data_IF_832660166786
#
_entry.id   IF_832660166786
#
_cell.length_a   1.000
_cell.length_b   1.000
_cell.length_c   1.000
_cell.angle_alpha   90.00
_cell.angle_beta   90.00
_cell.angle_gamma   90.00
#
_symmetry.space_group_name_H-M   'P 1'
#
loop_
_entity.id
_entity.type
_entity.pdbx_description
1 polymer ?
#
# COMPACT_ATOMS: atom_id res chain seq x y z
N UNK A 1 -33.03 -6.64 6.38
CA UNK A 1 -32.27 -7.22 7.34
C UNK A 1 -32.78 -7.80 8.43
N UNK A 2 -32.56 -9.17 9.20
CA UNK A 2 -32.43 -9.34 10.65
C UNK A 2 -31.07 -9.65 10.72
N UNK A 3 -30.90 -8.15 11.37
CA UNK A 3 -29.23 -8.18 12.18
C UNK A 3 -29.31 -8.70 12.94
N UNK A 4 -30.10 -9.16 14.37
CA UNK A 4 -30.10 -9.60 15.39
C UNK A 4 -29.44 -11.31 14.81
N UNK A 5 -30.02 -12.22 13.74
CA UNK A 5 -30.01 -13.42 13.45
C UNK A 5 -28.53 -13.53 12.78
N UNK A 6 -28.37 -12.66 12.24
CA UNK A 6 -26.48 -12.51 11.48
C UNK A 6 -26.11 -12.42 12.34
N UNK A 7 -26.00 -11.22 13.31
CA UNK A 7 -24.87 -11.05 14.65
C UNK A 7 -24.99 -12.50 15.05
N UNK A 8 -26.14 -13.64 15.58
CA UNK A 8 -26.10 -14.75 15.93
C UNK A 8 -25.01 -15.91 15.11
N UNK A 9 -24.78 -15.72 13.98
CA UNK A 9 -23.90 -16.53 13.37
C UNK A 9 -22.31 -16.67 13.64
N UNK A 10 -21.63 -17.62 13.76
CA UNK A 10 -20.02 -17.78 13.85
C UNK A 10 -19.43 -16.72 13.09
N UNK A 11 -18.31 -16.15 13.75
CA UNK A 11 -17.55 -15.21 13.20
C UNK A 11 -16.86 -15.57 12.69
N UNK A 12 -16.58 -16.77 11.54
CA UNK A 12 -15.80 -16.92 10.84
C UNK A 12 -16.64 -16.73 9.19
N UNK A 13 -17.78 -17.04 9.89
CA UNK A 13 -19.09 -16.55 8.42
C UNK A 13 -19.19 -15.01 7.95
N UNK A 14 -19.12 -14.27 9.56
CA UNK A 14 -19.24 -12.58 9.10
C UNK A 14 -18.02 -12.45 9.09
N UNK A 15 -16.38 -12.92 9.16
CA UNK A 15 -15.73 -12.43 8.41
C UNK A 15 -15.68 -12.54 6.83
N UNK A 16 -16.06 -14.11 6.44
CA UNK A 16 -16.21 -13.57 5.21
C UNK A 16 -17.04 -13.19 4.28
N UNK A 17 -18.34 -12.36 4.99
CA UNK A 17 -19.05 -11.75 4.37
C UNK A 17 -18.33 -10.07 5.01
N UNK A 18 -17.52 -9.72 5.39
CA UNK A 18 -17.59 -8.98 5.95
C UNK A 18 -15.81 -8.10 5.07
N UNK A 19 -15.45 -9.49 4.91
CA UNK A 19 -14.44 -9.22 3.45
C UNK A 19 -14.63 -8.65 2.28
N UNK A 20 -15.62 -9.76 1.26
CA UNK A 20 -16.72 -9.38 0.40
C UNK A 20 -17.53 -8.09 0.59
N UNK A 21 -17.94 -7.77 1.66
CA UNK A 21 -18.29 -6.55 1.59
C UNK A 21 -17.49 -5.17 1.46
N UNK A 22 -16.18 -5.52 1.73
CA UNK A 22 -15.06 -4.39 1.80
C UNK A 22 -15.23 -2.89 2.05
N UNK A 23 -16.19 -2.91 3.32
CA UNK A 23 -16.22 -1.52 3.97
C UNK A 23 -17.50 -1.13 3.42
N UNK A 24 -18.08 -1.49 2.12
CA UNK A 24 -19.14 -0.94 1.67
C UNK A 24 -20.75 -1.10 2.51
N UNK A 25 -20.91 0.06 3.40
CA UNK A 25 -21.95 -0.69 4.39
C UNK A 25 -22.98 0.15 4.07
N UNK A 26 -23.19 1.18 2.49
CA UNK A 26 -24.45 1.45 2.18
C UNK A 26 -24.29 1.33 0.69
N UNK A 27 -25.10 1.16 0.45
CA UNK A 27 -25.58 1.45 -1.28
C UNK A 27 -25.22 3.27 -1.57
N UNK A 28 -24.38 3.87 -1.21
CA UNK A 28 -23.92 5.26 -1.89
C UNK A 28 -22.68 5.20 -1.83
N UNK A 29 -22.22 5.98 -2.88
CA UNK A 29 -20.62 5.90 -3.33
C UNK A 29 -20.67 6.88 -4.53
N UNK A 30 -19.23 7.36 -4.19
CA UNK A 30 -19.19 7.98 -6.03
C UNK A 30 -19.23 6.23 -7.21
N UNK A 31 -19.27 6.89 -8.47
CA UNK A 31 -19.50 5.67 -9.71
C UNK A 31 -17.97 5.27 -9.63
N UNK A 32 -17.69 4.15 -10.03
CA UNK A 32 -16.39 3.52 -9.80
C UNK A 32 -15.43 4.42 -10.94
N UNK A 33 -14.29 4.69 -10.86
CA UNK A 33 -13.28 5.34 -11.61
C UNK A 33 -13.51 5.20 -12.85
N UNK A 34 -13.51 3.91 -13.23
CA UNK A 34 -13.06 3.29 -14.58
C UNK A 34 -14.67 3.29 -15.48
N UNK A 35 -15.66 3.12 -14.79
CA UNK A 35 -16.92 3.68 -15.08
C UNK A 35 -17.17 4.54 -15.52
N UNK A 36 -16.20 5.95 -15.35
CA UNK A 36 -16.28 7.12 -15.63
C UNK A 36 -15.51 7.56 -17.01
N UNK A 37 -14.55 6.66 -17.01
CA UNK A 37 -13.46 6.81 -18.02
C UNK A 37 -13.56 5.88 -19.48
N UNK A 38 -14.34 5.06 -19.12
CA UNK A 38 -14.86 3.81 -20.03
C UNK A 38 -16.11 3.92 -20.72
N UNK A 39 -17.21 4.90 -19.89
CA UNK A 39 -18.48 4.95 -20.38
C UNK A 39 -18.34 6.01 -21.52
N UNK A 40 -19.03 5.33 -22.77
CA UNK A 40 -19.35 5.52 -23.95
C UNK A 40 -20.84 7.24 -23.50
N UNK A 41 -21.19 7.21 -22.61
CA UNK A 41 -22.39 7.95 -22.72
C UNK A 41 -21.86 8.46 -20.91
N UNK A 42 -21.55 9.71 -20.39
CA UNK A 42 -21.66 10.18 -19.46
C UNK A 42 -23.30 10.79 -19.02
N UNK A 43 -23.27 10.15 -17.86
CA UNK A 43 -24.87 10.05 -17.30
C UNK A 43 -24.89 11.37 -16.79
N UNK A 44 -25.19 12.58 -17.26
CA UNK A 44 -25.33 14.00 -16.69
C UNK A 44 -26.43 13.96 -16.25
N UNK A 45 -27.21 14.15 -14.90
CA UNK A 45 -28.59 14.28 -13.94
C UNK A 45 -29.08 15.17 -15.29
N UNK A 46 -30.54 14.50 -16.02
CA UNK A 46 -31.44 15.21 -16.75
C UNK A 46 -31.96 16.28 -15.73
N UNK A 47 -31.76 16.44 -15.08
CA UNK A 47 -32.51 17.50 -13.99
C UNK A 47 -31.75 18.22 -12.80
N UNK A 48 -31.84 19.32 -12.76
CA UNK A 48 -30.69 20.13 -11.50
C UNK A 48 -31.16 19.61 -10.41
N UNK A 49 -30.70 18.73 -9.49
CA UNK A 49 -30.61 18.07 -8.11
C UNK A 49 -31.09 19.26 -7.37
N UNK A 50 -32.06 19.06 -6.53
CA UNK A 50 -32.64 19.77 -5.92
C UNK A 50 -33.11 19.58 -4.00
N UNK A 51 -31.96 19.77 -3.67
CA UNK A 51 -31.82 19.26 -1.99
C UNK A 51 -33.26 19.79 -1.21
N UNK A 52 -33.79 18.59 -0.82
CA UNK A 52 -34.82 19.08 -0.08
C UNK A 52 -34.61 19.64 1.74
N UNK A 53 -35.59 20.24 2.22
CA UNK A 53 -35.39 21.23 3.26
C UNK A 53 -34.35 20.31 4.68
N UNK A 54 -34.67 19.20 4.75
CA UNK A 54 -33.74 18.93 5.93
C UNK A 54 -32.22 18.61 5.51
N UNK A 55 -31.89 18.31 3.82
CA UNK A 55 -30.38 17.76 3.46
C UNK A 55 -30.03 19.70 3.63
N UNK A 56 -30.84 20.40 3.22
CA UNK A 56 -30.19 21.70 3.40
C UNK A 56 -30.09 21.91 4.79
N UNK A 57 -30.53 22.13 5.69
CA UNK A 57 -30.47 22.16 7.19
C UNK A 57 -29.27 21.48 7.15
N UNK A 58 -28.97 19.77 7.07
CA UNK A 58 -27.60 19.40 7.05
C UNK A 58 -26.45 19.52 6.89
N UNK A 59 -26.86 19.70 5.81
CA UNK A 59 -25.59 20.57 5.16
C UNK A 59 -25.09 22.10 5.68
N UNK A 60 -25.92 23.06 6.26
CA UNK A 60 -25.96 24.11 6.71
C UNK A 60 -25.22 24.08 8.23
N UNK A 61 -25.34 22.74 8.80
CA UNK A 61 -24.73 21.92 9.99
C UNK A 61 -24.00 21.38 10.09
N UNK A 62 -24.12 20.44 9.83
CA UNK A 62 -22.31 19.59 9.30
C UNK A 62 -21.46 19.23 8.77
N UNK A 63 -21.76 19.94 7.12
CA UNK A 63 -20.98 20.14 6.02
C UNK A 63 -19.56 20.67 6.46
N UNK A 64 -19.30 21.97 7.00
CA UNK A 64 -18.55 22.66 7.07
C UNK A 64 -17.52 21.64 8.45
N UNK A 65 -18.12 20.90 9.06
CA UNK A 65 -17.00 19.71 9.92
C UNK A 65 -16.23 19.08 9.20
N UNK A 66 -17.32 18.51 7.93
CA UNK A 66 -16.54 16.88 7.22
C UNK A 66 -16.16 17.40 5.93
N UNK A 67 -15.98 18.78 5.42
CA UNK A 67 -15.94 19.49 4.29
C UNK A 67 -13.78 19.08 4.10
N UNK A 68 -13.02 19.03 4.94
CA UNK A 68 -12.08 18.41 4.74
C UNK A 68 -11.84 17.03 3.94
N UNK A 69 -12.45 15.98 4.15
CA UNK A 69 -12.52 14.45 3.74
C UNK A 69 -13.48 14.58 2.86
N UNK A 70 -15.00 15.60 2.33
CA UNK A 70 -16.04 15.29 1.38
C UNK A 70 -16.45 16.08 0.84
N UNK A 71 -15.37 17.51 0.13
CA UNK A 71 -14.88 18.42 -0.94
C UNK A 71 -14.85 17.99 -2.11
N UNK A 72 -14.16 16.42 -2.31
CA UNK A 72 -13.60 15.96 -3.27
C UNK A 72 -14.81 15.34 -4.00
N UNK A 73 -16.12 15.17 -3.28
CA UNK A 73 -17.37 14.86 -3.98
C UNK A 73 -18.39 15.71 -4.14
N UNK A 74 -18.15 16.87 -4.24
CA UNK A 74 -19.12 17.98 -4.58
C UNK A 74 -19.38 18.46 -5.65
N UNK A 75 -18.75 17.72 -6.92
CA UNK A 75 -19.24 17.31 -8.31
C UNK A 75 -20.42 16.61 -8.30
N UNK A 76 -20.93 16.00 -7.22
CA UNK A 76 -22.22 15.05 -7.32
C UNK A 76 -22.92 15.56 -5.90
N UNK A 77 -23.72 16.63 -5.57
CA UNK A 77 -24.36 17.13 -4.80
C UNK A 77 -24.90 16.36 -3.63
N UNK A 78 -25.91 15.48 -4.47
CA UNK A 78 -26.72 14.39 -4.48
C UNK A 78 -25.90 13.13 -3.24
N UNK A 79 -24.47 12.79 -3.73
CA UNK A 79 -24.33 12.00 -3.00
C UNK A 79 -23.85 12.31 -1.48
N UNK A 80 -23.34 13.87 -1.40
CA UNK A 80 -22.78 14.80 -0.26
C UNK A 80 -24.54 14.61 1.06
N UNK A 81 -25.39 15.31 0.30
CA UNK A 81 -26.29 15.67 0.75
C UNK A 81 -27.15 14.08 1.52
N UNK A 82 -27.17 12.95 0.78
CA UNK A 82 -27.24 11.56 1.61
C UNK A 82 -26.60 11.23 2.23
N UNK A 83 -24.88 11.03 1.99
CA UNK A 83 -23.72 10.61 3.10
C UNK A 83 -24.46 11.59 4.44
N UNK A 84 -24.56 13.04 4.48
CA UNK A 84 -25.05 13.92 5.92
C UNK A 84 -25.78 12.93 6.48
N UNK A 85 -27.18 12.27 5.82
CA UNK A 85 -28.58 11.65 6.04
C UNK A 85 -27.66 10.37 6.95
N UNK A 86 -26.58 9.86 6.44
CA UNK A 86 -25.96 8.76 6.73
C UNK A 86 -25.07 8.95 8.16
N UNK A 87 -24.56 9.91 8.08
CA UNK A 87 -23.49 10.65 8.89
C UNK A 87 -24.08 10.43 10.16
N UNK A 88 -24.97 10.44 10.63
CA UNK A 88 -26.04 10.71 12.17
C UNK A 88 -25.95 9.34 12.42
N UNK A 89 -26.35 8.51 11.96
CA UNK A 89 -26.33 6.60 12.39
C UNK A 89 -25.34 5.64 12.30
N UNK A 90 -25.05 6.15 10.75
CA UNK A 90 -24.37 4.51 10.38
C UNK A 90 -22.98 4.33 11.34
N UNK A 91 -22.19 5.52 11.74
CA UNK A 91 -21.51 4.82 12.67
C UNK A 91 -21.98 4.19 14.37
N UNK A 92 -22.93 4.22 14.79
CA UNK A 92 -23.68 3.87 15.58
C UNK A 92 -24.49 2.27 15.19
N UNK A 93 -24.73 1.84 13.88
CA UNK A 93 -24.92 0.55 13.34
C UNK A 93 -24.12 -0.62 14.40
N UNK A 94 -24.43 -1.51 14.20
CA UNK A 94 -24.49 -2.63 15.02
C UNK A 94 -23.70 -3.70 13.83
N UNK A 95 -23.80 -3.47 12.65
CA UNK A 95 -23.35 -4.31 11.58
C UNK A 95 -21.75 -3.82 11.37
N UNK A 96 -22.06 -2.37 11.33
CA UNK A 96 -20.29 -1.79 11.36
C UNK A 96 -19.53 -1.60 12.77
N UNK A 97 -20.09 -1.57 13.95
CA UNK A 97 -19.35 -1.68 15.02
C UNK A 97 -19.41 -3.08 15.00
N UNK A 98 -20.05 -4.44 14.93
CA UNK A 98 -19.13 -5.82 14.38
C UNK A 98 -18.24 -5.89 13.77
N UNK A 99 -18.30 -5.24 12.49
CA UNK A 99 -17.26 -5.26 11.19
C UNK A 99 -15.89 -4.64 11.72
N UNK A 100 -16.06 -3.74 12.71
CA UNK A 100 -14.96 -2.94 13.20
C UNK A 100 -14.30 -3.67 14.52
N UNK A 101 -14.92 -4.62 14.91
CA UNK A 101 -14.62 -5.65 16.36
C UNK A 101 -13.49 -6.54 15.76
N UNK A 102 -14.12 -7.46 14.65
CA UNK A 102 -13.13 -8.53 13.52
C UNK A 102 -12.32 -8.01 13.21
N UNK A 103 -12.94 -6.59 12.65
CA UNK A 103 -11.56 -5.88 11.52
C UNK A 103 -10.03 -5.63 12.77
N UNK A 104 -10.40 -5.53 14.42
CA UNK A 104 -9.87 -5.34 15.23
C UNK A 104 -9.11 -6.75 16.19
N UNK A 105 -9.66 -7.74 16.00
CA UNK A 105 -9.50 -9.08 16.26
C UNK A 105 -8.29 -9.46 15.45
N UNK A 106 -8.50 -9.04 14.12
CA UNK A 106 -7.47 -9.52 12.71
C UNK A 106 -6.54 -8.40 12.69
N UNK A 107 -6.37 -7.46 13.17
CA UNK A 107 -5.42 -6.43 13.57
C UNK A 107 -5.32 -5.54 11.85
N UNK A 108 -6.12 -4.99 11.84
CA UNK A 108 -6.69 -4.85 10.16
C UNK A 108 -6.25 -5.34 8.82
N UNK A 109 -6.49 -6.94 9.16
CA UNK A 109 -6.69 -7.71 8.25
C UNK A 109 -7.92 -7.61 6.67
N UNK A 110 -9.09 -7.38 7.66
CA UNK A 110 -10.71 -8.13 7.39
C UNK A 110 -10.62 -5.74 5.78
N UNK A 111 -10.89 -4.99 6.35
CA UNK A 111 -10.91 -4.02 5.59
C UNK A 111 -9.97 -2.78 5.94
N UNK A 112 -8.64 -3.20 6.28
CA UNK A 112 -7.71 -2.51 6.65
C UNK A 112 -7.45 -1.86 7.55
N UNK A 113 -6.62 -0.73 7.36
CA UNK A 113 -5.75 0.25 8.57
C UNK A 113 -6.74 1.20 8.84
N UNK A 114 -6.82 1.23 10.09
CA UNK A 114 -7.56 2.98 10.45
C UNK A 114 -6.96 4.10 10.32
N UNK A 115 -7.43 4.90 9.76
CA UNK A 115 -6.85 5.74 9.61
C UNK A 115 -6.58 7.09 10.89
N UNK A 116 -6.02 7.70 10.65
CA UNK A 116 -6.01 9.34 12.01
C UNK A 116 -6.46 10.63 11.00
N UNK A 117 -7.65 10.68 11.84
CA UNK A 117 -8.25 12.18 10.83
C UNK A 117 -8.24 13.16 12.32
N UNK A 118 -8.37 14.30 12.01
CA UNK A 118 -8.58 15.61 12.60
C UNK A 118 -10.19 15.95 12.23
N UNK A 119 -10.85 16.15 13.39
CA UNK A 119 -12.72 16.00 13.03
C UNK A 119 -13.24 16.79 14.08
N UNK A 120 -13.76 17.79 13.80
CA UNK A 120 -14.69 18.39 15.27
C UNK A 120 -13.57 18.93 16.16
N UNK A 121 -12.49 19.48 15.82
CA UNK A 121 -11.53 19.68 17.09
C UNK A 121 -10.78 18.85 18.06
N UNK A 122 -11.00 17.57 17.28
CA UNK A 122 -10.54 16.29 17.73
C UNK A 122 -9.60 15.14 16.81
N UNK A 123 -8.75 14.64 17.50
CA UNK A 123 -8.21 13.48 17.06
C UNK A 123 -9.28 12.26 17.01
N UNK A 124 -9.08 11.27 15.78
CA UNK A 124 -10.23 10.41 15.33
C UNK A 124 -9.69 9.41 14.86
N UNK A 125 -9.52 8.33 15.27
CA UNK A 125 -9.76 7.07 14.20
C UNK A 125 -11.22 7.18 13.38
N UNK A 126 -10.81 6.72 11.94
CA UNK A 126 -11.30 6.63 11.26
C UNK A 126 -11.85 5.39 9.88
N UNK A 127 -12.18 4.96 9.00
CA UNK A 127 -12.58 4.22 8.28
C UNK A 127 -12.91 4.76 6.70
N UNK A 128 -11.92 4.80 5.96
CA UNK A 128 -12.47 5.06 4.45
C UNK A 128 -12.32 4.23 3.27
N UNK A 129 -13.39 4.23 2.92
CA UNK A 129 -13.57 3.05 1.35
C UNK A 129 -12.45 3.33 0.09
N UNK A 130 -12.26 2.30 -0.17
CA UNK A 130 -11.66 2.21 -1.99
C UNK A 130 -12.16 3.64 -2.38
N UNK A 131 -12.59 4.59 -2.33
CA UNK A 131 -13.27 5.49 -3.20
C UNK A 131 -13.23 6.67 -2.08
N UNK A 132 -12.09 6.61 -1.28
CA UNK A 132 -11.86 7.30 -0.05
C UNK A 132 -12.80 8.23 0.60
N UNK A 133 -13.59 7.91 0.76
CA UNK A 133 -14.63 7.99 1.18
C UNK A 133 -14.88 7.55 2.63
N UNK A 134 -15.44 8.96 3.73
CA UNK A 134 -15.39 8.33 4.87
C UNK A 134 -16.35 8.09 5.19
N UNK A 135 -16.54 6.88 6.35
CA UNK A 135 -17.69 6.18 6.60
C UNK A 135 -17.72 6.38 7.92
N UNK A 136 -17.05 6.13 8.77
CA UNK A 136 -17.33 5.99 10.54
C UNK A 136 -15.84 7.06 11.01
N UNK A 137 -16.18 7.55 12.16
CA UNK A 137 -15.27 7.99 13.27
C UNK A 137 -15.50 8.00 14.35
N UNK A 138 -14.47 7.65 15.26
CA UNK A 138 -14.49 7.35 16.20
C UNK A 138 -13.70 8.29 17.17
N UNK A 139 -13.88 8.83 18.35
CA UNK A 139 -12.75 9.22 19.53
C UNK A 139 -12.33 7.67 19.83
N UNK A 140 -10.57 8.03 20.71
CA UNK A 140 -10.15 7.13 21.24
C UNK A 140 -10.94 6.19 22.28
N UNK A 141 -11.47 7.15 22.95
CA UNK A 141 -12.76 6.73 24.21
C UNK A 141 -13.68 6.03 23.53
N UNK A 142 -14.32 6.34 22.57
CA UNK A 142 -15.95 5.79 21.88
C UNK A 142 -15.11 4.65 20.96
N UNK A 143 -13.82 4.12 20.58
CA UNK A 143 -13.27 3.40 19.66
C UNK A 143 -13.15 2.07 21.26
N UNK A 144 -12.27 2.50 22.46
CA UNK A 144 -12.21 1.56 23.06
C UNK A 144 -13.32 0.86 23.94
N UNK A 145 -14.30 1.76 24.07
CA UNK A 145 -15.42 1.63 24.71
C UNK A 145 -16.20 0.49 23.45
N UNK A 146 -16.73 1.07 22.24
CA UNK A 146 -17.83 -0.01 21.84
C UNK A 146 -16.89 -1.12 20.94
N UNK A 147 -15.31 -1.55 20.37
CA UNK A 147 -15.14 -1.94 19.61
C UNK A 147 -13.73 -2.86 20.47
N UNK A 148 -13.25 -2.21 21.11
CA UNK A 148 -11.99 -2.97 22.12
C UNK A 148 -12.31 -4.33 22.87
N UNK A 149 -13.36 -3.87 24.17
CA UNK A 149 -14.26 -4.46 24.76
C UNK A 149 -12.60 -4.31 25.95
N UNK A 150 -13.12 -3.67 27.16
CA UNK A 150 -12.35 -3.02 28.18
C UNK A 150 -11.24 -4.32 28.45
N UNK A 151 -11.28 -5.39 28.42
CA UNK A 151 -10.53 -6.38 29.20
C UNK A 151 -9.22 -7.15 27.81
N UNK A 152 -9.39 -6.65 27.00
CA UNK A 152 -8.42 -6.61 26.09
C UNK A 152 -7.81 -5.55 26.29
N UNK A 153 -6.40 -5.11 26.45
CA UNK A 153 -6.00 -4.18 26.23
C UNK A 153 -4.81 -4.29 25.07
N UNK A 154 -5.50 -4.40 24.18
CA UNK A 154 -4.93 -4.61 22.48
C UNK A 154 -4.10 -3.32 21.99
N UNK A 155 -2.99 -3.10 22.16
CA UNK A 155 -2.53 -1.58 21.66
C UNK A 155 -3.09 -1.79 20.11
N UNK A 156 -3.42 -0.82 19.75
CA UNK A 156 -3.87 -0.50 18.32
C UNK A 156 -2.28 -0.49 17.39
N UNK A 157 -2.40 -1.65 16.79
CA UNK A 157 -1.15 -1.62 16.14
C UNK A 157 -1.46 -1.81 14.62
N UNK A 158 -2.66 -0.71 14.50
CA UNK A 158 -2.98 -1.20 12.69
C UNK A 158 -3.34 0.47 12.52
N UNK A 159 -2.94 1.44 13.46
CA UNK A 159 -3.13 2.80 12.90
C UNK A 159 -2.52 3.21 12.22
N UNK A 160 -2.74 4.37 11.07
CA UNK A 160 -2.20 4.84 9.68
C UNK A 160 -2.58 6.53 9.82
N UNK A 161 -1.92 6.68 9.84
CA UNK A 161 -1.50 8.46 9.33
C UNK A 161 -1.32 8.33 8.15
N UNK A 162 -2.29 8.96 6.95
CA UNK A 162 -2.16 9.02 5.86
C UNK A 162 -2.26 10.56 5.29
N UNK A 163 -1.36 11.12 4.36
CA UNK A 163 -1.05 12.06 4.17
C UNK A 163 -1.92 12.32 2.94
N UNK A 164 -2.05 11.95 1.99
CA UNK A 164 -3.15 11.81 1.31
C UNK A 164 -4.08 12.78 1.01
N UNK A 165 -4.87 12.92 2.97
CA UNK A 165 -6.18 13.59 3.05
C UNK A 165 -5.71 15.04 3.57
N UNK A 166 -4.62 15.16 4.17
CA UNK A 166 -4.29 15.93 5.13
C UNK A 166 -3.51 16.75 4.62
N UNK A 167 -4.16 18.08 4.98
CA UNK A 167 -3.14 19.45 5.06
C UNK A 167 -2.52 19.62 6.09
N UNK A 168 -0.99 20.17 5.74
CA UNK A 168 -0.06 20.77 6.99
C UNK A 168 -0.84 20.94 8.34
N UNK A 169 -1.84 21.80 8.22
CA UNK A 169 -2.17 22.14 9.63
C UNK A 169 -2.75 21.10 10.09
N UNK A 170 -3.73 20.26 9.48
CA UNK A 170 -4.39 19.11 10.70
C UNK A 170 -3.40 18.06 10.86
N UNK A 171 -2.39 17.71 10.13
CA UNK A 171 -1.05 17.10 10.67
C UNK A 171 -0.80 17.59 11.86
N UNK A 172 -0.36 18.83 11.76
CA UNK A 172 0.39 19.24 12.61
C UNK A 172 -0.34 19.29 14.53
N UNK A 173 -1.46 19.58 14.09
CA UNK A 173 -2.67 19.19 15.34
C UNK A 173 -2.88 17.76 15.93
N UNK A 174 -2.99 16.52 15.00
CA UNK A 174 -3.23 15.39 14.87
C UNK A 174 -2.01 14.97 15.64
N UNK A 175 -0.58 15.16 15.60
CA UNK A 175 0.60 15.01 15.84
C UNK A 175 1.19 15.71 16.79
N UNK A 176 0.40 17.02 17.16
CA UNK A 176 0.27 17.76 18.90
C UNK A 176 -0.51 17.17 19.70
N UNK A 177 -1.63 16.51 19.41
CA UNK A 177 -2.74 15.90 20.80
C UNK A 177 -2.11 14.49 20.95
N UNK A 178 -1.43 13.73 19.67
CA UNK A 178 -1.17 12.61 19.92
C UNK A 178 0.15 12.64 20.82
N UNK A 179 0.57 13.74 20.36
CA UNK A 179 2.13 13.67 21.38
C UNK A 179 1.69 14.34 22.88
N UNK A 180 0.81 15.39 23.13
CA UNK A 180 -0.07 15.63 24.57
C UNK A 180 -0.62 14.35 25.29
N UNK A 181 -1.28 13.54 24.20
CA UNK A 181 -1.61 12.39 25.30
C UNK A 181 -0.98 11.01 25.26
N UNK A 182 0.39 11.02 24.62
CA UNK A 182 1.11 10.33 24.55
C UNK A 182 0.81 8.94 24.35
N UNK A 183 -0.25 8.98 22.70
CA UNK A 183 -0.90 7.70 22.04
C UNK A 183 0.16 7.90 20.74
N UNK A 184 1.19 8.29 20.59
CA UNK A 184 2.18 8.49 18.99
C UNK A 184 2.36 6.64 19.08
N UNK A 185 2.75 5.90 19.89
CA UNK A 185 3.41 4.60 20.14
C UNK A 185 2.31 4.10 19.19
N UNK A 186 0.98 4.02 19.09
CA UNK A 186 -0.03 3.15 18.57
C UNK A 186 -0.26 3.77 17.01
N UNK A 187 0.74 4.66 16.42
CA UNK A 187 0.66 4.82 14.77
C UNK A 187 1.78 3.50 14.66
N UNK A 188 1.63 2.81 13.53
CA UNK A 188 2.43 1.39 12.68
C UNK A 188 2.39 1.96 11.50
N UNK A 189 1.55 2.63 11.05
CA UNK A 189 1.61 3.03 9.52
C UNK A 189 1.60 4.32 9.30
N UNK A 190 2.27 4.87 7.92
CA UNK A 190 2.81 6.10 7.48
C UNK A 190 2.33 6.25 5.57
N UNK A 191 1.42 6.94 5.56
CA UNK A 191 1.39 6.90 3.84
C UNK A 191 2.14 8.04 3.79
N UNK A 192 2.92 8.37 2.55
CA UNK A 192 3.37 9.56 2.32
C UNK A 192 2.98 9.47 0.87
N UNK A 193 2.47 11.04 0.70
CA UNK A 193 1.99 11.40 -0.69
C UNK A 193 2.73 12.51 -0.69
N UNK A 194 3.06 13.06 -1.95
CA UNK A 194 2.97 14.53 -2.46
C UNK A 194 2.36 15.30 -3.31
N UNK A 195 1.74 16.06 -3.52
CA UNK A 195 1.27 16.49 -4.79
C UNK A 195 2.46 16.39 -5.90
N UNK A 196 2.33 15.88 -6.91
CA UNK A 196 4.04 16.28 -7.84
C UNK A 196 3.53 17.53 -8.17
N UNK A 197 3.65 18.66 -7.68
CA UNK A 197 3.65 19.79 -8.61
C UNK A 197 5.01 20.13 -9.31
N UNK A 198 4.31 19.37 -10.66
CA UNK A 198 4.62 19.55 -12.36
C UNK A 198 4.78 21.00 -12.40
N UNK A 199 6.04 21.41 -12.98
CA UNK A 199 6.61 22.75 -12.98
C UNK A 199 7.00 23.50 -11.68
N UNK A 200 7.32 23.54 -10.79
CA UNK A 200 8.07 24.56 -9.61
C UNK A 200 10.19 24.00 -10.33
N UNK A 201 9.97 25.00 -10.86
CA UNK A 201 11.69 25.14 -11.37
C UNK A 201 12.77 24.72 -10.27
N UNK A 202 13.47 23.46 -9.62
CA UNK A 202 14.33 23.26 -9.09
C UNK A 202 15.08 24.70 -8.55
N UNK A 203 15.16 25.10 -7.74
CA UNK A 203 16.20 26.63 -7.51
C UNK A 203 17.49 25.62 -7.11
N UNK A 204 18.07 25.90 -8.27
CA UNK A 204 19.66 25.03 -8.35
C UNK A 204 20.18 26.10 -7.05
N UNK A 205 21.02 25.75 -6.12
CA UNK A 205 21.53 26.84 -5.40
C UNK A 205 23.51 26.61 -5.95
N UNK A 206 23.81 27.61 -6.87
CA UNK A 206 25.00 27.32 -7.53
C UNK A 206 25.99 26.44 -6.91
N UNK A 207 25.83 25.99 -5.84
CA UNK A 207 26.68 24.85 -5.12
C UNK A 207 26.57 23.66 -5.08
N UNK A 208 25.55 23.11 -5.48
CA UNK A 208 24.89 21.81 -5.40
C UNK A 208 25.25 21.24 -6.86
N UNK A 209 25.65 19.42 -6.69
CA UNK A 209 25.10 19.37 -8.56
C UNK A 209 23.80 19.25 -8.57
N UNK A 210 23.43 18.86 -9.48
CA UNK A 210 22.19 19.04 -9.97
C UNK A 210 21.21 18.03 -9.08
N UNK A 211 21.66 16.62 -9.64
CA UNK A 211 21.07 15.94 -9.57
C UNK A 211 20.73 15.70 -7.45
N UNK A 212 21.84 16.53 -6.90
CA UNK A 212 21.69 16.31 -4.85
C UNK A 212 20.23 17.15 -4.98
N UNK A 213 20.51 18.52 -5.74
CA UNK A 213 19.06 19.54 -5.21
C UNK A 213 17.95 18.72 -5.59
N UNK A 214 17.53 17.92 -6.75
CA UNK A 214 16.57 17.15 -7.38
C UNK A 214 15.51 15.99 -6.16
N UNK A 215 16.36 16.21 -5.36
CA UNK A 215 15.55 14.63 -4.52
C UNK A 215 15.06 15.23 -3.00
N UNK A 216 15.51 16.77 -2.89
CA UNK A 216 15.41 17.58 -1.59
C UNK A 216 13.58 17.81 -1.12
N UNK A 217 13.52 17.30 -0.42
CA UNK A 217 11.65 17.17 0.85
C UNK A 217 11.91 18.69 0.91
N UNK A 218 10.95 19.17 0.42
CA UNK A 218 10.08 20.56 0.52
C UNK A 218 8.84 20.63 1.19
N UNK A 219 8.24 19.76 0.79
CA UNK A 219 6.78 19.63 1.93
C UNK A 219 7.09 19.69 2.77
N UNK A 220 5.97 20.76 3.93
CA UNK A 220 6.45 21.06 5.17
C UNK A 220 5.60 19.73 6.11
N UNK A 221 4.04 19.12 5.28
CA UNK A 221 3.96 18.45 5.83
C UNK A 221 4.27 16.56 6.53
N UNK A 222 5.21 16.49 5.02
CA UNK A 222 6.07 15.40 4.83
C UNK A 222 7.70 15.41 5.96
N UNK A 223 8.12 16.82 6.21
CA UNK A 223 9.02 16.85 7.47
C UNK A 223 8.55 16.94 8.63
N UNK A 224 7.25 17.71 9.11
CA UNK A 224 6.93 17.59 9.98
C UNK A 224 6.94 16.08 10.22
N UNK A 225 6.22 15.46 9.72
CA UNK A 225 5.93 13.89 9.80
C UNK A 225 7.72 13.41 10.46
N UNK A 226 8.58 13.32 9.34
CA UNK A 226 10.05 12.84 9.45
C UNK A 226 9.81 13.65 11.30
N UNK A 227 10.34 14.33 11.12
CA UNK A 227 11.03 15.22 12.71
C UNK A 227 9.84 14.71 13.91
N UNK A 228 8.85 13.79 13.75
CA UNK A 228 8.14 12.93 14.79
C UNK A 228 8.20 11.84 14.36
N UNK A 229 8.55 10.83 13.85
CA UNK A 229 9.11 9.58 13.58
C UNK A 229 9.53 9.13 14.69
N UNK A 230 10.82 9.32 15.11
CA UNK A 230 11.18 8.99 16.41
C UNK A 230 10.72 8.32 17.79
N UNK A 231 9.56 9.74 17.73
CA UNK A 231 8.72 9.08 18.79
C UNK A 231 7.60 8.32 18.79
N UNK A 232 7.39 7.81 17.45
CA UNK A 232 6.78 6.65 17.06
C UNK A 232 6.85 4.88 17.22
N UNK A 233 7.08 4.40 18.33
CA UNK A 233 7.66 3.14 18.80
C UNK A 233 7.28 2.05 18.45
N UNK A 234 6.02 2.57 18.13
CA UNK A 234 5.40 1.01 17.38
C UNK A 234 4.76 1.15 15.73
N UNK A 235 6.02 2.25 14.61
CA UNK A 235 5.99 2.38 13.76
C UNK A 235 6.56 1.48 12.83
N UNK A 236 5.88 0.37 12.00
CA UNK A 236 6.50 -0.85 11.70
C UNK A 236 6.31 -0.46 10.13
N UNK A 237 5.35 0.35 8.92
CA UNK A 237 4.72 0.06 7.99
C UNK A 237 5.24 1.32 7.80
N UNK A 238 5.24 1.74 6.57
CA UNK A 238 5.81 2.92 5.67
C UNK A 238 4.79 2.60 4.25
N UNK A 239 4.35 3.55 3.60
CA UNK A 239 3.68 3.48 1.88
C UNK A 239 4.48 4.81 1.61
N UNK A 240 4.97 4.66 0.62
CA UNK A 240 4.95 6.18 -0.69
C UNK A 240 4.37 5.68 -2.07
N UNK A 241 4.09 7.47 -1.96
CA UNK A 241 3.68 7.63 -3.61
C UNK A 241 4.46 8.30 -4.33
N UNK A 242 4.64 8.06 -5.84
CA UNK A 242 5.46 8.55 -6.36
C UNK A 242 6.89 8.87 -6.40
N UNK A 243 7.71 8.96 -7.65
CA UNK A 243 9.12 8.91 -7.80
C UNK A 243 9.88 9.56 -6.84
N UNK A 244 9.51 11.21 -6.48
CA UNK A 244 10.07 11.76 -5.61
C UNK A 244 10.45 11.48 -4.33
N UNK A 245 9.11 11.02 -3.46
CA UNK A 245 9.42 10.55 -2.12
C UNK A 245 9.97 9.10 -2.59
N UNK A 246 10.11 8.10 -3.30
CA UNK A 246 10.79 7.17 -3.49
C UNK A 246 12.20 7.68 -3.60
N UNK A 247 12.77 8.18 -4.24
CA UNK A 247 14.73 8.72 -4.14
C UNK A 247 14.61 9.78 -3.24
N UNK A 248 14.06 10.37 -2.45
CA UNK A 248 14.33 11.42 -1.61
C UNK A 248 14.64 10.69 -0.22
N UNK A 249 13.51 9.51 -0.02
CA UNK A 249 13.24 9.40 1.22
C UNK A 249 13.69 6.92 1.14
N UNK A 250 13.52 6.97 0.05
CA UNK A 250 13.85 5.48 0.32
C UNK A 250 15.10 4.73 -0.65
N UNK A 251 15.29 4.95 -1.81
CA UNK A 251 16.58 4.79 -2.54
C UNK A 251 17.84 5.59 -1.46
N UNK A 252 18.51 4.67 -1.37
CA UNK A 252 19.97 4.89 -0.93
C UNK A 252 20.27 5.43 -2.18
N UNK A 253 20.93 6.86 -2.36
CA UNK A 253 21.91 7.42 -3.65
C UNK A 253 23.61 7.10 -2.70
N UNK A 254 23.86 6.94 -1.88
CA UNK A 254 25.17 6.94 -1.30
C UNK A 254 25.56 8.46 -0.77
N UNK A 255 24.76 9.51 -0.72
CA UNK A 255 24.22 11.35 -0.20
C UNK A 255 24.25 11.31 1.46
N UNK A 256 25.44 11.84 2.55
CA UNK A 256 25.05 12.19 3.54
C UNK A 256 23.98 12.44 4.08
N UNK A 257 23.56 11.49 4.94
CA UNK A 257 21.87 12.12 5.59
C UNK A 257 21.70 13.27 6.03
N UNK A 258 20.82 14.23 5.49
CA UNK A 258 20.24 15.38 5.72
C UNK A 258 19.60 15.39 7.02
N UNK A 259 20.02 16.06 8.03
CA UNK A 259 19.19 16.03 9.57
C UNK A 259 17.84 16.54 9.42
N UNK A 260 16.86 15.90 9.90
CA UNK A 260 15.71 16.58 10.05
C UNK A 260 14.66 16.40 8.70
N UNK A 261 15.61 16.12 7.59
CA UNK A 261 14.51 15.87 6.30
C UNK A 261 14.53 14.59 5.57
N UNK A 262 15.73 13.70 6.08
CA UNK A 262 15.52 12.22 5.88
C UNK A 262 14.85 11.28 7.06
N UNK A 263 14.55 10.71 6.75
CA UNK A 263 14.34 9.26 8.26
C UNK A 263 15.07 8.67 8.75
N UNK A 264 15.37 9.45 9.78
CA UNK A 264 16.20 8.55 11.46
C UNK A 264 16.34 7.03 11.07
N UNK A 265 18.03 7.01 11.32
CA UNK A 265 18.11 5.55 11.24
C UNK A 265 17.73 4.33 12.13
N UNK A 266 16.81 5.16 13.11
CA UNK A 266 16.61 4.68 14.70
C UNK A 266 14.92 4.43 13.84
N UNK A 267 14.07 5.11 13.25
CA UNK A 267 13.21 4.84 12.67
C UNK A 267 12.81 3.62 11.95
N UNK A 268 14.41 4.04 10.81
CA UNK A 268 14.39 2.90 9.61
C UNK A 268 14.63 1.63 10.09
N UNK A 269 14.97 1.46 11.24
CA UNK A 269 15.74 -0.02 12.23
C UNK A 269 13.74 -0.69 12.20
N UNK A 270 13.04 0.56 13.10
CA UNK A 270 11.92 -0.17 13.73
C UNK A 270 10.66 -0.63 12.28
N UNK A 271 11.48 -0.58 10.85
CA UNK A 271 10.31 -0.82 9.70
C UNK A 271 10.49 -2.07 9.30
N UNK A 272 9.61 -2.89 8.97
CA UNK A 272 9.67 -4.34 8.69
C UNK A 272 8.66 -4.31 7.21
N UNK A 273 7.81 -3.62 6.74
CA UNK A 273 7.35 -3.56 5.78
C UNK A 273 7.43 -1.79 4.97
N UNK A 274 7.89 -2.59 3.41
CA UNK A 274 7.56 -0.87 2.77
C UNK A 274 6.79 -1.35 1.59
N UNK A 275 5.98 -0.40 1.52
CA UNK A 275 4.93 -0.18 0.02
C UNK A 275 4.94 0.91 -0.87
N UNK A 276 5.55 0.63 -2.55
CA UNK A 276 5.65 1.62 -3.24
C UNK A 276 4.52 1.65 -3.71
N UNK A 277 4.00 3.16 -4.46
CA UNK A 277 3.14 3.41 -5.30
C UNK A 277 3.25 3.62 -6.04
N UNK A 278 2.82 3.52 -7.81
CA UNK A 278 2.95 4.56 -8.55
C UNK A 278 4.50 5.12 -9.02
N UNK A 279 5.28 4.54 -8.78
CA UNK A 279 6.91 4.80 -9.27
C UNK A 279 6.75 4.70 -10.63
N UNK A 280 7.27 5.52 -11.22
CA UNK A 280 7.60 5.33 -12.57
C UNK A 280 8.73 4.51 -12.95
N UNK A 281 9.82 4.74 -12.34
CA UNK A 281 11.05 3.68 -12.35
C UNK A 281 11.79 3.54 -11.12
N UNK A 282 12.21 2.53 -10.64
CA UNK A 282 12.42 1.95 -9.57
C UNK A 282 14.38 2.51 -10.01
N UNK A 283 15.05 2.37 -10.91
CA UNK A 283 16.71 1.92 -11.26
C UNK A 283 16.47 3.76 -12.14
N UNK A 284 15.88 4.61 -12.15
CA UNK A 284 15.99 5.77 -12.71
C UNK A 284 17.20 6.63 -12.36
N UNK A 285 18.00 5.98 -11.67
CA UNK A 285 19.52 6.53 -11.18
C UNK A 285 20.58 5.94 -11.37
N UNK A 286 19.81 4.42 -11.44
CA UNK A 286 20.80 3.26 -11.94
C UNK A 286 20.72 2.31 -11.20
N UNK A 287 20.60 2.49 -9.74
CA UNK A 287 20.11 1.51 -8.95
C UNK A 287 18.99 1.72 -8.07
N UNK A 288 18.44 0.53 -7.71
CA UNK A 288 17.40 0.52 -6.43
C UNK A 288 17.49 0.37 -4.72
N UNK A 289 18.63 0.84 -4.12
CA UNK A 289 19.16 -0.08 -3.34
C UNK A 289 18.01 0.48 -1.53
N UNK A 290 17.81 -0.60 -1.57
CA UNK A 290 17.04 -0.89 -0.20
C UNK A 290 17.98 -1.25 1.32
N UNK A 291 19.54 -1.30 0.80
CA UNK A 291 20.46 -1.66 2.16
C UNK A 291 20.01 -1.08 3.35
N UNK A 292 19.89 -0.16 3.34
CA UNK A 292 19.43 0.98 4.58
C UNK A 292 18.33 0.35 5.49
N UNK A 293 17.47 -0.04 5.02
CA UNK A 293 16.47 -0.81 5.51
C UNK A 293 16.38 -2.11 6.00
N UNK A 294 17.47 -1.99 7.37
CA UNK A 294 17.82 -2.88 7.79
C UNK A 294 17.33 -4.15 8.28
N UNK A 295 16.00 -3.86 8.96
CA UNK A 295 15.00 -5.02 9.22
C UNK A 295 13.76 -5.27 8.42
N UNK A 296 13.99 -4.78 7.23
CA UNK A 296 12.77 -4.69 5.93
C UNK A 296 12.87 -6.41 5.97
N UNK A 297 11.42 -7.08 6.12
CA UNK A 297 10.82 -8.13 6.08
C UNK A 297 10.08 -8.53 4.91
N UNK A 298 9.26 -6.99 4.40
CA UNK A 298 8.03 -7.34 2.93
C UNK A 298 8.48 -6.00 2.40
N UNK A 299 8.84 -6.17 1.34
CA UNK A 299 8.86 -5.42 0.03
C UNK A 299 7.63 -5.15 -0.96
N UNK A 300 6.66 -4.14 -1.22
CA UNK A 300 5.14 -4.57 -2.08
C UNK A 300 5.62 -2.92 -2.72
N UNK A 301 5.61 -3.32 -4.29
CA UNK A 301 6.01 -2.82 -5.37
C UNK A 301 4.34 -2.78 -6.45
N UNK A 302 3.50 -1.67 -6.41
CA UNK A 302 2.32 -1.51 -7.10
C UNK A 302 1.88 -0.47 -8.24
N UNK A 303 1.35 -0.68 -8.98
CA UNK A 303 1.74 0.03 -10.23
C UNK A 303 2.69 0.53 -10.33
N UNK A 304 3.95 0.13 -10.36
CA UNK A 304 5.36 0.82 -11.03
C UNK A 304 5.56 0.79 -12.51
N UNK A 305 6.20 1.55 -12.88
CA UNK A 305 6.00 1.57 -14.22
C UNK A 305 7.31 0.24 -15.06
N UNK A 306 8.58 0.66 -14.12
CA UNK A 306 9.64 0.07 -14.58
C UNK A 306 10.47 -0.79 -13.18
N UNK A 307 10.77 -1.91 -13.20
CA UNK A 307 11.24 -2.97 -12.73
C UNK A 307 12.39 -3.27 -13.13
N UNK A 308 13.86 -3.45 -12.78
CA UNK A 308 15.00 -4.46 -13.01
C UNK A 308 15.53 -4.84 -11.70
N UNK A 309 15.14 -6.28 -11.45
CA UNK A 309 15.55 -7.15 -10.71
C UNK A 309 17.15 -7.53 -10.40
N UNK A 310 18.03 -6.81 -11.44
CA UNK A 310 19.47 -7.04 -11.86
C UNK A 310 19.95 -5.90 -10.98
N UNK A 311 19.10 -4.65 -11.04
CA UNK A 311 19.41 -3.50 -10.35
C UNK A 311 19.32 -2.95 -8.93
N UNK A 312 18.73 -4.08 -8.49
CA UNK A 312 18.18 -3.98 -7.16
C UNK A 312 18.44 -4.73 -5.87
N UNK A 313 19.08 -3.71 -4.69
CA UNK A 313 19.39 -4.36 -3.94
C UNK A 313 18.84 -4.19 -2.77
N UNK A 314 18.53 -5.77 -2.17
CA UNK A 314 17.35 -5.65 -0.77
C UNK A 314 18.36 -6.57 0.11
N UNK A 315 18.03 -6.01 1.60
CA UNK A 315 18.26 -6.05 2.65
C UNK A 315 18.58 -7.56 3.06
N UNK A 316 18.73 -8.23 3.82
CA UNK A 316 19.34 -9.52 4.35
C UNK A 316 17.52 -9.83 4.92
N UNK A 317 16.85 -9.08 5.59
CA UNK A 317 16.22 -9.87 6.00
C UNK A 317 14.75 -9.47 5.40
N UNK A 318 14.79 -9.54 4.04
CA UNK A 318 13.93 -9.04 3.57
C UNK A 318 13.57 -10.34 2.42
N UNK A 319 12.48 -11.48 2.95
CA UNK A 319 11.98 -12.75 2.51
C UNK A 319 10.88 -12.26 1.51
N UNK A 320 10.04 -11.33 1.26
CA UNK A 320 8.77 -11.43 0.99
C UNK A 320 8.82 -10.23 -0.08
N UNK A 321 8.61 -10.47 -1.64
CA UNK A 321 8.27 -9.57 -2.34
C UNK A 321 7.39 -9.95 -2.97
N UNK A 322 6.26 -8.10 -3.07
CA UNK A 322 5.26 -8.50 -3.96
C UNK A 322 5.04 -7.22 -5.04
N UNK A 323 5.11 -7.51 -6.12
CA UNK A 323 4.85 -7.00 -7.49
C UNK A 323 3.40 -7.10 -7.98
N UNK A 324 2.53 -5.89 -8.27
CA UNK A 324 1.44 -6.18 -8.54
C UNK A 324 0.93 -5.07 -9.29
N UNK A 325 1.01 -5.12 -10.48
CA UNK A 325 0.45 -4.01 -11.75
C UNK A 325 1.38 -3.15 -12.70
N UNK A 326 2.80 -4.15 -12.67
CA UNK A 326 4.13 -3.23 -13.17
C UNK A 326 3.80 -2.89 -15.12
N UNK A 327 4.40 -1.89 -15.33
CA UNK A 327 4.16 -2.21 -16.88
C UNK A 327 5.16 -3.02 -17.29
N UNK A 328 6.91 -2.97 -16.75
CA UNK A 328 7.75 -3.49 -17.51
C UNK A 328 8.78 -4.43 -16.41
N UNK A 329 8.68 -5.71 -16.51
CA UNK A 329 9.72 -6.38 -15.67
C UNK A 329 11.05 -6.74 -16.34
N UNK A 330 12.42 -6.74 -15.96
CA UNK A 330 13.28 -7.61 -16.23
C UNK A 330 13.45 -8.60 -15.31
N UNK A 331 13.72 -9.57 -15.17
CA UNK A 331 14.14 -10.85 -14.26
C UNK A 331 15.71 -11.01 -14.50
N UNK A 332 15.93 -11.66 -13.37
CA UNK A 332 17.87 -11.33 -13.47
C UNK A 332 18.24 -12.25 -14.33
N UNK A 333 19.31 -11.66 -14.55
CA UNK A 333 20.17 -12.02 -15.74
C UNK A 333 20.92 -13.49 -15.71
N UNK A 334 20.33 -14.67 -15.29
CA UNK A 334 20.55 -15.77 -15.22
C UNK A 334 19.70 -16.84 -16.61
N UNK A 335 19.18 -16.49 -17.11
CA UNK A 335 18.06 -17.43 -18.62
C UNK A 335 19.43 -17.89 -19.25
N UNK A 336 20.22 -17.21 -19.77
CA UNK A 336 21.10 -17.22 -20.90
C UNK A 336 22.15 -18.64 -20.26
N UNK A 337 22.82 -18.20 -18.92
CA UNK A 337 23.62 -18.40 -17.91
C UNK A 337 23.33 -20.01 -18.11
N UNK A 338 22.20 -19.80 -17.89
CA UNK A 338 21.34 -21.37 -17.42
C UNK A 338 21.17 -22.43 -18.69
N UNK A 339 20.21 -21.57 -20.02
CA UNK A 339 20.57 -22.65 -21.18
C UNK A 339 21.37 -22.19 -21.84
N UNK A 340 22.76 -22.31 -21.76
CA UNK A 340 24.44 -22.46 -21.81
C UNK A 340 24.33 -23.65 -21.53
N UNK A 341 24.65 -23.77 -20.18
CA UNK A 341 25.09 -24.86 -19.05
C UNK A 341 24.41 -25.94 -19.21
N UNK A 342 22.90 -26.07 -19.93
CA UNK A 342 21.99 -27.09 -19.82
C UNK A 342 21.81 -27.76 -21.02
N UNK A 343 21.98 -26.90 -22.06
CA UNK A 343 21.68 -27.44 -23.24
C UNK A 343 20.63 -27.58 -23.66
N UNK A 344 19.64 -29.13 -23.73
CA UNK A 344 18.70 -29.40 -24.11
C UNK A 344 18.29 -30.53 -23.07
N UNK A 345 18.59 -30.50 -21.75
CA UNK A 345 18.50 -31.38 -20.55
C UNK A 345 17.35 -30.96 -20.37
N UNK A 346 15.92 -30.77 -20.52
CA UNK A 346 14.65 -30.38 -20.00
C UNK A 346 13.13 -31.48 -20.22
N UNK A 347 12.75 -31.52 -19.39
CA UNK A 347 11.86 -31.82 -19.09
C UNK A 347 10.72 -30.71 -19.34
N UNK A 348 9.95 -31.10 -20.40
CA UNK A 348 8.83 -29.72 -21.09
C UNK A 348 7.62 -30.03 -20.71
N UNK A 349 6.73 -29.38 -19.78
CA UNK A 349 5.23 -29.49 -19.86
C UNK A 349 4.58 -28.54 -19.94
N UNK A 350 3.76 -28.04 -20.97
CA UNK A 350 2.75 -26.93 -21.00
C UNK A 350 1.59 -26.93 -19.97
N UNK A 351 1.26 -25.81 -19.71
CA UNK A 351 0.41 -25.16 -18.89
C UNK A 351 -0.34 -23.69 -19.33
N UNK A 352 -1.04 -24.28 -20.41
CA UNK A 352 -2.26 -23.05 -20.70
C UNK A 352 -1.29 -22.81 -21.86
N UNK A 353 -0.94 -21.53 -22.18
CA UNK A 353 0.03 -20.49 -23.07
C UNK A 353 1.33 -20.56 -22.45
N UNK A 354 1.59 -21.28 -21.06
CA UNK A 354 2.99 -21.20 -20.90
C UNK A 354 3.91 -22.70 -20.47
N UNK A 355 4.81 -22.48 -21.31
CA UNK A 355 5.66 -23.61 -21.20
C UNK A 355 6.87 -23.77 -19.82
N UNK A 356 6.21 -25.09 -19.01
CA UNK A 356 7.17 -25.15 -17.70
C UNK A 356 8.17 -26.23 -18.44
N UNK A 357 9.52 -25.78 -18.38
CA UNK A 357 10.61 -26.20 -18.26
C UNK A 357 11.40 -26.90 -16.95
N UNK A 358 11.25 -28.09 -16.46
CA UNK A 358 12.01 -28.26 -15.51
C UNK A 358 13.51 -29.49 -15.88
N UNK A 359 14.33 -28.97 -15.26
CA UNK A 359 16.10 -29.71 -15.34
C UNK A 359 15.88 -31.39 -14.74
N UNK A 360 16.30 -32.15 -16.35
CA UNK A 360 15.96 -33.84 -15.82
C UNK A 360 17.42 -33.52 -15.26
N UNK A 361 17.20 -34.34 -13.51
CA UNK A 361 18.76 -34.79 -12.75
C UNK A 361 19.26 -36.13 -13.45
N UNK A 362 18.34 -36.77 -14.79
CA UNK A 362 18.70 -38.02 -14.95
C UNK A 362 19.74 -37.91 -16.28
N UNK A 363 19.23 -36.81 -17.34
CA UNK A 363 20.11 -36.36 -18.34
C UNK A 363 21.79 -35.61 -18.32
N UNK A 364 21.85 -34.97 -16.98
CA UNK A 364 22.99 -33.91 -16.60
C UNK A 364 23.63 -34.65 -15.69
N UNK A 365 24.80 -33.94 -15.72
CA UNK A 365 25.85 -34.34 -14.49
C UNK A 365 25.34 -32.93 -13.63
N UNK A 366 25.52 -34.70 -12.49
CA UNK A 366 25.45 -33.87 -11.03
C UNK A 366 25.79 -32.41 -10.38
N UNK A 367 27.17 -32.27 -10.93
CA UNK A 367 27.91 -30.80 -10.67
C UNK A 367 27.41 -30.10 -11.32
N UNK A 368 26.81 -30.31 -12.73
CA UNK A 368 26.12 -28.93 -13.81
C UNK A 368 24.80 -28.77 -12.70
N UNK A 369 24.39 -29.28 -12.40
CA UNK A 369 22.55 -29.34 -12.37
C UNK A 369 22.56 -28.19 -10.78
N UNK A 370 23.92 -28.98 -9.88
CA UNK A 370 24.04 -28.28 -8.23
C UNK A 370 24.66 -26.63 -8.78
N UNK A 371 25.41 -26.60 -9.64
CA UNK A 371 26.17 -25.27 -10.05
C UNK A 371 24.59 -24.79 -10.69
N UNK A 372 23.85 -24.99 -11.62
CA UNK A 372 22.59 -24.06 -11.62
C UNK A 372 21.65 -23.91 -10.53
N UNK A 373 21.81 -24.67 -9.83
CA UNK A 373 20.94 -24.75 -8.70
C UNK A 373 21.73 -23.27 -7.49
N UNK A 374 22.91 -23.52 -7.80
CA UNK A 374 23.45 -22.39 -6.52
C UNK A 374 23.75 -21.29 -7.59
N UNK A 375 23.65 -20.66 -8.75
CA UNK A 375 23.16 -19.75 -9.49
C UNK A 375 21.85 -19.28 -9.70
N UNK A 376 20.73 -20.05 -9.66
CA UNK A 376 19.76 -19.24 -9.53
C UNK A 376 19.05 -19.29 -7.72
N UNK A 377 19.76 -19.78 -6.83
CA UNK A 377 19.35 -19.93 -5.54
C UNK A 377 20.14 -18.09 -5.53
N UNK A 378 21.46 -17.91 -5.85
CA UNK A 378 21.92 -16.88 -5.57
C UNK A 378 21.40 -15.33 -5.97
N UNK A 379 20.75 -15.84 -7.09
CA UNK A 379 20.19 -14.34 -7.85
C UNK A 379 18.93 -14.31 -7.15
N UNK A 380 18.20 -15.08 -6.26
CA UNK A 380 17.22 -14.53 -5.52
C UNK A 380 17.69 -14.12 -3.68
N UNK A 381 18.87 -14.16 -3.42
CA UNK A 381 19.43 -13.64 -2.23
C UNK A 381 18.52 -14.37 -1.47
N UNK A 382 17.81 -13.55 -0.21
CA UNK A 382 17.19 -13.80 0.41
C UNK A 382 15.97 -14.12 0.82
N UNK A 383 15.45 -13.59 -0.70
CA UNK A 383 13.84 -14.21 -0.93
C UNK A 383 13.18 -16.02 -1.05
N UNK A 384 12.28 -15.51 -0.10
CA UNK A 384 11.72 -16.68 0.23
C UNK A 384 10.10 -16.97 -0.56
N UNK A 385 9.62 -15.90 -0.49
CA UNK A 385 8.43 -15.71 -1.51
C UNK A 385 8.25 -14.19 -2.39
N UNK A 386 7.24 -14.62 -3.35
CA UNK A 386 7.77 -13.61 -4.83
C UNK A 386 5.95 -13.82 -5.18
N UNK A 387 5.17 -12.58 -5.05
CA UNK A 387 3.97 -12.89 -5.53
C UNK A 387 4.28 -11.96 -7.12
N UNK A 388 3.71 -12.04 -7.98
CA UNK A 388 3.71 -11.24 -9.28
C UNK A 388 2.27 -11.42 -9.95
N UNK A 389 1.77 -10.36 -9.65
CA UNK A 389 0.24 -10.14 -10.00
C UNK A 389 0.15 -9.02 -11.41
N UNK A 390 -0.61 -9.39 -12.77
CA UNK A 390 -0.55 -7.97 -13.32
C UNK A 390 0.60 -7.64 -14.17
N UNK A 391 1.77 -8.25 -14.29
CA UNK A 391 2.60 -8.04 -15.22
C UNK A 391 3.05 -7.61 -16.88
N UNK A 392 2.87 -6.48 -17.22
CA UNK A 392 2.25 -6.47 -18.57
C UNK A 392 3.25 -6.82 -19.58
N UNK A 393 4.17 -6.44 -19.26
CA UNK A 393 5.46 -6.57 -20.48
C UNK A 393 6.81 -7.43 -19.17
N UNK A 394 6.87 -8.38 -19.39
CA UNK A 394 8.23 -9.53 -19.19
C UNK A 394 9.18 -9.15 -20.11
N UNK A 395 10.15 -8.38 -19.63
CA UNK A 395 11.79 -8.85 -21.11
C UNK A 395 12.36 -9.73 -20.80
N UNK A 396 12.46 -10.43 -21.94
CA UNK A 396 12.32 -11.77 -22.66
C UNK A 396 11.78 -12.91 -21.92
N UNK A 397 10.69 -12.35 -21.84
CA UNK A 397 9.65 -13.45 -21.52
C UNK A 397 10.12 -14.92 -21.15
N UNK A 398 11.26 -14.99 -20.51
CA UNK A 398 11.29 -16.29 -19.25
C UNK A 398 11.61 -15.75 -18.61
N UNK A 399 11.53 -16.81 -17.67
CA UNK A 399 11.12 -16.58 -16.05
C UNK A 399 12.49 -17.94 -15.47
N UNK A 400 13.48 -17.49 -14.76
CA UNK A 400 14.30 -18.86 -13.98
C UNK A 400 13.57 -18.87 -12.37
N UNK A 401 13.15 -19.91 -11.97
CA UNK A 401 12.85 -19.98 -10.62
C UNK A 401 13.38 -21.46 -10.30
N UNK A 402 13.66 -21.27 -8.48
CA UNK A 402 14.11 -22.27 -7.69
C UNK A 402 12.61 -23.35 -7.34
N UNK A 403 13.25 -24.96 -8.06
CA UNK A 403 12.47 -25.84 -7.80
C UNK A 403 11.79 -25.71 -6.04
N UNK A 404 12.33 -25.94 -5.32
CA UNK A 404 11.92 -25.51 -3.82
C UNK A 404 10.49 -24.14 -3.61
N UNK A 405 11.28 -23.20 -4.22
CA UNK A 405 10.32 -22.35 -4.35
C UNK A 405 9.01 -22.24 -4.89
N UNK A 406 8.81 -22.72 -6.24
CA UNK A 406 7.89 -22.83 -6.88
C UNK A 406 7.38 -23.90 -6.36
N UNK A 407 7.66 -25.40 -6.26
CA UNK A 407 6.25 -26.59 -6.10
C UNK A 407 5.44 -26.13 -4.80
N UNK A 408 6.61 -25.01 -3.62
CA UNK A 408 5.81 -25.31 -2.33
C UNK A 408 5.25 -24.05 -2.39
N UNK A 409 4.38 -23.84 -3.36
CA UNK A 409 3.78 -22.29 -3.75
C UNK A 409 3.82 -20.85 -2.99
N UNK A 410 5.75 -20.50 -3.20
CA UNK A 410 5.90 -19.47 -2.30
C UNK A 410 6.62 -18.38 -3.65
N UNK A 411 6.32 -19.11 -4.95
CA UNK A 411 6.18 -18.14 -6.00
C UNK A 411 5.14 -18.02 -6.55
N UNK A 412 4.28 -16.85 -6.18
CA UNK A 412 2.82 -16.73 -6.86
C UNK A 412 2.41 -16.43 -7.79
N UNK A 413 1.87 -16.73 -8.91
CA UNK A 413 1.82 -15.73 -10.41
C UNK A 413 0.27 -15.67 -10.55
N UNK A 414 -0.27 -14.86 -10.65
CA UNK A 414 -1.46 -14.21 -11.17
C UNK A 414 -2.21 -13.26 -11.95
N UNK A 415 -3.02 -13.61 -12.96
CA UNK A 415 -3.49 -12.46 -13.86
C UNK A 415 -2.39 -12.24 -14.69
N UNK A 416 -2.17 -11.53 -15.58
CA UNK A 416 -1.19 -11.65 -17.00
C UNK A 416 0.34 -11.45 -16.07
N UNK A 417 1.33 -11.95 -17.36
CA UNK A 417 2.58 -12.06 -16.51
C UNK A 417 3.47 -12.17 -17.68
N UNK A 418 3.02 -12.00 -18.86
CA UNK A 418 3.81 -11.57 -20.12
C UNK A 418 5.44 -12.71 -20.39
N UNK A 419 5.10 -13.53 -19.52
CA UNK A 419 5.77 -15.51 -19.27
C UNK A 419 5.61 -16.07 -20.62
N UNK A 420 6.12 -16.37 -21.45
CA UNK A 420 6.09 -17.84 -22.26
C UNK A 420 6.46 -19.07 -21.73
N UNK A 421 7.47 -18.92 -21.12
CA UNK A 421 8.66 -19.42 -20.52
C UNK A 421 8.58 -19.79 -19.28
N UNK A 422 8.75 -20.50 -18.25
CA UNK A 422 8.99 -21.21 -16.70
C UNK A 422 10.13 -22.03 -16.78
N UNK A 423 11.20 -21.81 -16.47
CA UNK A 423 12.22 -22.58 -16.00
C UNK A 423 12.68 -23.33 -14.77
N UNK A 424 12.90 -24.34 -14.15
CA UNK A 424 12.70 -24.35 -13.32
C UNK A 424 13.88 -25.35 -12.99
N UNK A 425 14.48 -24.74 -11.87
CA UNK A 425 15.64 -25.40 -11.54
C UNK A 425 15.95 -26.48 -9.92
#
# INVERSE_FOLDING_TARGET
MDVAFFLGLPIDIRKLVYFHLDGQFVDLGPDIVQGLYFADVIKLSAEPYKPSRYQQLLRKRLYSIFEPYLNIFDYLPSLVDRWLEYSLWLRYDCIVLDCMRLNHLYEGELIGPINLIYLDGRVRVSFFDKNYMLWNWYTYREYAKWIDDENDQIELTYLKLNLEYLRYDLVARILHDMQRDKVLDFVNQIQFEQEDEDDEPIEIDDQDDFETASYRIKDPTVIKVIQTMDLMKGLQRLIFRGDRLYESLVNFHGVRDNPGKTINYMAKKRIVFLQLLQAGSLCKTGVADFTRWENLRELKLVRVGEIDFNKMLLPPNCRLLTVRGAQTLYWWDVVDRIEQMVGDCYTSEVHGNVCHRTLDPKSMNIETFFQCQIIVKDSFQHLNFIKLQDIYELKGRKIVVPRSLFYNKRILMSGEIGADQIIIV
#
